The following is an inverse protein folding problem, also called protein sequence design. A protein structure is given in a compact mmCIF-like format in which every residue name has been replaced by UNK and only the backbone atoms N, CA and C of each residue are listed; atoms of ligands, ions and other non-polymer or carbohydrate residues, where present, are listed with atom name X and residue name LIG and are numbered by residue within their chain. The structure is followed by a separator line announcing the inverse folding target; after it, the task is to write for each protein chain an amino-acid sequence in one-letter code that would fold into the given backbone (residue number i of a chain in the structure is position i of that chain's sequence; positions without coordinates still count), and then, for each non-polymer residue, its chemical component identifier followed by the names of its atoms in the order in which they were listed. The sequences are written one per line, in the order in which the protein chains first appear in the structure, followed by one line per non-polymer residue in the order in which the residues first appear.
data_IF_264340655117
#
_entry.id   IF_264340655117
#
_cell.length_a   1.000
_cell.length_b   1.000
_cell.length_c   1.000
_cell.angle_alpha   90.00
_cell.angle_beta   90.00
_cell.angle_gamma   90.00
#
_symmetry.space_group_name_H-M   'P 1'
#
loop_
_entity.id
_entity.type
_entity.pdbx_description
1 polymer ?
#
# COMPACT_ATOMS: atom_id res chain seq x y z
N UNK A 1 7.93 0.75 -0.20
CA UNK A 1 9.03 1.04 1.13
C UNK A 1 8.51 2.68 1.78
N UNK A 2 8.25 3.14 2.50
CA UNK A 2 7.83 4.31 3.11
C UNK A 2 9.49 5.62 3.21
N UNK A 3 9.25 6.72 2.71
CA UNK A 3 10.49 7.95 2.25
C UNK A 3 11.12 7.74 3.93
N UNK A 4 10.45 8.00 4.45
CA UNK A 4 11.12 7.98 6.64
C UNK A 4 11.76 6.88 6.89
N UNK A 5 11.91 6.06 5.90
CA UNK A 5 12.12 4.67 6.32
C UNK A 5 13.47 4.52 5.43
N UNK A 6 13.05 4.80 4.04
CA UNK A 6 14.86 4.82 2.88
C UNK A 6 15.49 6.20 3.92
N UNK A 7 15.38 7.02 4.50
CA UNK A 7 16.34 7.60 4.60
C UNK A 7 16.75 7.71 6.34
N UNK A 8 15.96 6.55 7.37
CA UNK A 8 16.85 6.36 8.43
C UNK A 8 17.63 5.16 8.12
N UNK A 9 17.37 4.25 6.89
CA UNK A 9 17.82 2.84 6.83
C UNK A 9 19.42 3.87 5.93
N UNK A 10 19.47 4.58 5.20
CA UNK A 10 20.50 5.27 4.21
C UNK A 10 21.20 5.76 5.35
N UNK A 11 20.80 6.34 6.28
CA UNK A 11 21.30 7.36 7.40
C UNK A 11 22.23 6.48 8.44
N UNK A 12 21.75 4.96 8.64
CA UNK A 12 22.02 3.91 9.41
C UNK A 12 23.28 2.78 8.78
N UNK A 13 23.04 2.72 7.61
CA UNK A 13 24.17 1.72 6.67
C UNK A 13 25.19 2.20 5.98
N UNK A 14 24.62 3.63 5.37
CA UNK A 14 25.63 4.57 4.26
C UNK A 14 25.64 3.68 3.09
N UNK A 15 24.95 3.35 2.64
CA UNK A 15 25.92 2.47 1.21
C UNK A 15 25.76 3.22 0.25
N UNK A 16 26.61 2.50 -0.52
CA UNK A 16 27.01 2.90 -2.08
C UNK A 16 26.12 3.43 -2.90
N UNK A 17 25.02 2.27 -2.87
CA UNK A 17 23.74 1.96 -3.46
C UNK A 17 22.58 1.54 -2.97
N UNK A 18 21.46 2.42 -2.69
CA UNK A 18 20.35 1.80 -2.12
C UNK A 18 18.87 1.28 -3.34
N UNK A 19 19.21 0.03 -3.74
CA UNK A 19 18.12 -0.58 -4.79
C UNK A 19 16.86 -0.88 -4.01
N UNK A 20 15.72 -0.69 -4.43
CA UNK A 20 14.62 -0.80 -3.87
C UNK A 20 14.10 -2.04 -4.94
N UNK A 21 13.20 -3.20 -4.72
CA UNK A 21 12.68 -4.16 -5.79
C UNK A 21 11.50 -4.29 -4.72
N UNK A 22 10.84 -4.51 -5.77
CA UNK A 22 9.17 -4.68 -5.71
C UNK A 22 8.98 -6.47 -6.67
N UNK A 23 8.51 -7.38 -5.75
CA UNK A 23 8.30 -8.45 -6.18
C UNK A 23 7.02 -9.25 -5.15
N UNK A 24 6.83 -10.84 -5.38
CA UNK A 24 5.99 -11.70 -4.87
C UNK A 24 6.32 -13.06 -5.22
N UNK A 25 5.65 -13.98 -4.25
CA UNK A 25 6.21 -14.97 -3.74
C UNK A 25 5.40 -15.95 -5.61
N UNK A 26 4.51 -14.90 -5.97
CA UNK A 26 4.00 -15.46 -7.35
C UNK A 26 5.13 -15.27 -8.97
N UNK A 27 5.75 -14.08 -8.32
CA UNK A 27 6.85 -13.14 -9.51
C UNK A 27 7.48 -12.89 -8.63
N UNK A 28 9.01 -13.37 -8.89
CA UNK A 28 10.22 -12.63 -7.72
C UNK A 28 10.66 -11.47 -8.23
N UNK A 29 10.53 -10.75 -9.49
CA UNK A 29 10.98 -9.47 -9.66
C UNK A 29 9.67 -9.00 -10.64
N UNK A 30 8.77 -7.76 -10.09
CA UNK A 30 8.03 -7.39 -10.87
C UNK A 30 8.91 -5.96 -11.26
N UNK A 31 9.58 -5.42 -10.87
CA UNK A 31 10.38 -3.73 -10.41
C UNK A 31 11.42 -3.75 -10.04
N UNK A 32 12.86 -3.37 -10.00
CA UNK A 32 13.69 -2.97 -9.75
C UNK A 32 13.74 -0.99 -10.08
N UNK A 33 13.84 -0.45 -8.71
CA UNK A 33 14.72 1.18 -8.55
C UNK A 33 16.17 1.35 -8.53
N UNK A 34 16.98 1.14 -8.81
CA UNK A 34 18.57 1.08 -9.10
C UNK A 34 19.26 2.03 -7.93
N UNK A 35 18.47 3.31 -7.61
CA UNK A 35 18.76 4.28 -7.36
C UNK A 35 17.72 5.04 -6.05
N UNK A 36 17.14 4.15 -4.70
CA UNK A 36 15.94 4.67 -4.58
C UNK A 36 15.97 5.77 -3.47
N UNK A 37 17.48 6.08 -3.33
CA UNK A 37 17.30 7.55 -3.10
C UNK A 37 17.47 8.73 -3.68
N UNK A 38 17.47 8.63 -4.90
CA UNK A 38 17.44 9.72 -5.75
C UNK A 38 15.67 9.96 -5.98
N UNK A 39 15.18 8.59 -6.31
CA UNK A 39 13.70 9.10 -6.66
C UNK A 39 13.18 8.07 -5.50
N UNK A 40 12.97 8.65 -4.07
CA UNK A 40 11.83 8.65 -2.75
C UNK A 40 10.56 7.46 -3.52
N UNK A 41 9.80 6.89 -2.71
CA UNK A 41 8.71 5.90 -3.02
C UNK A 41 8.98 5.39 -4.54
N UNK A 42 9.65 5.68 -5.61
CA UNK A 42 9.72 4.70 -6.76
C UNK A 42 10.07 3.01 -6.18
N UNK A 43 9.21 2.35 -6.97
CA UNK A 43 9.82 0.83 -7.28
C UNK A 43 10.44 0.47 -8.18
N UNK A 44 10.95 1.62 -9.23
CA UNK A 44 11.30 1.29 -10.58
C UNK A 44 10.76 1.11 -12.17
N UNK A 45 11.55 0.55 -12.28
CA UNK A 45 11.05 0.06 -14.04
C UNK A 45 10.88 -1.73 -13.90
N UNK A 46 10.39 -1.97 -14.72
CA UNK A 46 10.34 -3.51 -15.28
C UNK A 46 11.51 -4.71 -15.16
N UNK A 47 11.68 -5.46 -14.50
CA UNK A 47 13.28 -6.19 -14.00
C UNK A 47 13.00 -6.81 -15.53
N UNK A 48 14.68 -8.01 -15.84
CA UNK A 48 14.79 -8.48 -17.29
C UNK A 48 13.76 -9.30 -17.00
N UNK A 49 13.38 -9.25 -18.56
CA UNK A 49 11.68 -10.48 -19.18
C UNK A 49 11.07 -10.15 -18.53
N UNK A 50 10.34 -8.90 -17.76
CA UNK A 50 9.43 -8.83 -17.40
C UNK A 50 8.99 -7.54 -17.70
N UNK A 51 7.33 -7.50 -17.88
CA UNK A 51 6.51 -6.83 -18.40
C UNK A 51 5.33 -6.28 -17.08
N UNK A 52 5.18 -4.76 -16.72
CA UNK A 52 4.30 -4.39 -15.88
C UNK A 52 3.16 -3.34 -16.80
N UNK A 53 1.93 -3.59 -16.00
CA UNK A 53 1.13 -2.77 -16.91
C UNK A 53 0.14 -2.61 -15.33
N UNK A 54 -0.57 -1.07 -15.74
CA UNK A 54 -1.37 -0.30 -14.67
C UNK A 54 -2.61 -0.22 -15.26
N UNK A 55 -3.66 -1.53 -14.82
CA UNK A 55 -4.88 -1.06 -15.50
C UNK A 55 -6.18 -0.56 -14.65
N UNK A 56 -7.06 -0.18 -15.04
CA UNK A 56 -8.14 0.62 -14.22
C UNK A 56 -9.03 -0.60 -13.00
N UNK A 57 -8.74 -0.02 -12.21
CA UNK A 57 -9.52 -0.47 -10.72
C UNK A 57 -10.56 -1.63 -10.89
N UNK A 58 -10.76 -2.44 -10.85
CA UNK A 58 -11.97 -3.34 -11.12
C UNK A 58 -12.07 -3.93 -11.85
N UNK A 59 -11.28 -4.01 -13.36
CA UNK A 59 -10.80 -4.35 -14.31
C UNK A 59 -10.37 -5.51 -14.66
N UNK A 60 -10.64 -6.73 -15.28
CA UNK A 60 -9.87 -7.87 -15.39
C UNK A 60 -9.66 -7.88 -16.97
N UNK A 61 -9.05 -7.12 -17.47
CA UNK A 61 -8.88 -6.79 -18.66
C UNK A 61 -7.12 -5.98 -18.86
N UNK A 62 -6.21 -7.10 -19.29
CA UNK A 62 -5.07 -6.51 -19.42
C UNK A 62 -4.73 -5.33 -20.18
N UNK A 63 -5.63 -4.98 -21.29
CA UNK A 63 -5.69 -4.16 -22.34
C UNK A 63 -6.58 -2.57 -21.71
N UNK A 64 -6.83 -2.58 -20.78
CA UNK A 64 -7.66 -1.55 -19.81
C UNK A 64 -6.78 -1.23 -19.43
N UNK A 65 -5.39 -0.33 -19.76
CA UNK A 65 -4.89 0.19 -19.09
C UNK A 65 -4.68 2.17 -18.95
N UNK A 66 -4.14 2.29 -18.23
CA UNK A 66 -4.47 4.35 -17.25
C UNK A 66 -3.40 4.83 -18.00
N UNK A 67 -3.78 6.05 -17.88
CA UNK A 67 -2.37 7.10 -18.36
C UNK A 67 -1.55 7.23 -17.06
N UNK A 68 -0.29 7.84 -17.61
CA UNK A 68 0.70 8.38 -16.87
C UNK A 68 0.42 9.43 -15.13
N UNK A 69 1.03 8.81 -14.12
CA UNK A 69 0.37 9.34 -12.72
C UNK A 69 -1.30 8.85 -12.68
N UNK A 70 -2.34 8.07 -13.29
CA UNK A 70 -3.01 7.14 -12.84
C UNK A 70 -3.33 6.22 -12.18
N UNK A 71 -3.92 6.25 -11.02
CA UNK A 71 -4.39 4.99 -10.43
C UNK A 71 -4.64 4.43 -10.75
N UNK A 72 -3.83 2.88 -10.75
CA UNK A 72 -4.79 1.92 -11.11
C UNK A 72 -4.47 0.25 -10.45
N UNK A 73 -4.89 -0.77 -10.78
CA UNK A 73 -4.32 -2.20 -10.53
C UNK A 73 -3.41 -2.45 -11.19
N UNK A 74 -1.99 -3.10 -10.24
CA UNK A 74 -0.45 -3.34 -10.77
C UNK A 74 -1.03 -4.63 -11.55
N UNK A 75 -0.37 -4.92 -13.06
CA UNK A 75 -0.52 -6.17 -13.21
C UNK A 75 0.71 -6.84 -14.00
N UNK A 76 1.37 -7.79 -13.84
CA UNK A 76 2.55 -8.63 -14.07
C UNK A 76 2.72 -9.69 -15.39
N UNK A 77 3.03 -9.73 -16.22
CA UNK A 77 3.08 -10.98 -17.45
C UNK A 77 3.42 -12.25 -16.73
N UNK A 78 2.75 -13.31 -17.04
CA UNK A 78 3.24 -14.17 -16.46
C UNK A 78 3.97 -15.31 -17.79
N UNK A 79 4.42 -14.58 -18.89
CA UNK A 79 5.60 -15.25 -20.06
C UNK A 79 7.20 -15.15 -19.62
N UNK A 80 6.96 -14.14 -18.47
CA UNK A 80 8.59 -14.20 -18.01
C UNK A 80 9.20 -15.53 -16.93
N UNK A 81 10.09 -15.72 -17.15
CA UNK A 81 10.95 -16.99 -16.76
C UNK A 81 10.68 -17.26 -14.80
N UNK A 82 10.64 -16.27 -14.28
CA UNK A 82 10.37 -16.04 -12.93
C UNK A 82 8.72 -16.26 -12.30
N UNK A 83 7.80 -16.54 -13.38
CA UNK A 83 6.64 -16.23 -13.30
C UNK A 83 6.32 -17.94 -13.03
N UNK A 84 5.11 -17.98 -11.71
CA UNK A 84 4.92 -19.01 -11.25
C UNK A 84 3.42 -19.61 -12.62
N UNK A 85 3.13 -20.48 -12.80
CA UNK A 85 2.26 -21.46 -13.16
C UNK A 85 0.98 -21.61 -13.07
N UNK A 86 0.69 -20.78 -11.21
CA UNK A 86 -0.41 -21.14 -10.51
C UNK A 86 -0.71 -21.17 -8.95
N UNK A 87 -1.69 -21.43 -8.43
CA UNK A 87 -1.85 -21.79 -7.38
C UNK A 87 -1.97 -23.30 -7.04
N UNK A 88 -1.71 -24.01 -6.37
CA UNK A 88 -1.69 -25.21 -6.17
C UNK A 88 -2.83 -25.56 -5.53
N UNK A 89 -4.13 -26.54 -6.32
CA UNK A 89 -5.44 -26.83 -5.65
C UNK A 89 -6.21 -25.78 -5.12
N UNK A 90 -5.99 -24.20 -5.70
CA UNK A 90 -6.93 -23.37 -5.65
C UNK A 90 -7.09 -22.55 -7.01
N UNK A 91 -8.38 -23.42 -7.27
CA UNK A 91 -8.75 -22.83 -9.14
C UNK A 91 -9.44 -21.47 -8.48
N UNK A 92 -10.20 -20.95 -7.17
CA UNK A 92 -10.57 -19.58 -7.16
C UNK A 92 -9.82 -18.89 -7.19
N UNK A 93 -8.42 -19.26 -6.73
CA UNK A 93 -7.34 -18.06 -6.56
C UNK A 93 -7.10 -17.92 -7.71
N UNK A 94 -6.65 -18.69 -8.93
CA UNK A 94 -6.63 -19.04 -10.20
C UNK A 94 -7.60 -17.73 -10.97
N UNK A 95 -8.57 -18.33 -10.87
CA UNK A 95 -9.31 -17.76 -11.16
C UNK A 95 -9.74 -15.92 -11.36
N UNK A 96 -9.32 -15.66 -9.63
CA UNK A 96 -9.61 -14.17 -9.27
C UNK A 96 -8.36 -13.56 -9.86
N UNK A 97 -6.61 -14.18 -10.42
CA UNK A 97 -5.83 -13.32 -9.95
C UNK A 97 -5.08 -13.64 -11.56
N UNK A 98 -5.62 -14.88 -12.64
CA UNK A 98 -4.81 -15.31 -13.78
C UNK A 98 -5.96 -14.69 -14.53
N UNK A 99 -5.59 -13.71 -15.79
CA UNK A 99 -6.45 -13.39 -16.91
C UNK A 99 -5.40 -12.97 -17.82
N UNK A 100 -5.37 -13.68 -19.08
CA UNK A 100 -5.06 -12.94 -20.19
C UNK A 100 -3.83 -13.06 -20.31
N UNK A 101 -3.52 -14.12 -19.45
CA UNK A 101 -1.33 -14.39 -19.72
C UNK A 101 -1.04 -12.82 -18.62
N UNK A 102 -1.72 -12.73 -18.26
CA UNK A 102 -1.46 -11.66 -16.38
C UNK A 102 -1.90 -12.36 -15.53
N UNK A 103 -0.91 -12.20 -14.36
CA UNK A 103 -1.04 -11.84 -12.83
C UNK A 103 -1.38 -10.32 -12.14
N UNK A 104 -2.51 -10.88 -11.78
CA UNK A 104 -3.42 -9.49 -11.63
C UNK A 104 -2.90 -9.26 -9.61
N UNK A 105 -1.84 -8.35 -9.24
CA UNK A 105 -1.07 -8.82 -7.73
C UNK A 105 -2.23 -8.16 -6.86
N UNK A 106 -3.29 -7.54 -7.17
CA UNK A 106 -4.49 -6.78 -5.89
C UNK A 106 -3.24 -5.80 -5.46
N UNK A 107 -2.07 -5.22 -5.82
CA UNK A 107 -1.36 -4.27 -5.75
C UNK A 107 -2.36 -2.64 -6.79
N UNK A 108 -2.19 -1.37 -6.01
CA UNK A 108 -2.76 -0.61 -6.17
C UNK A 108 -1.42 0.40 -6.69
N UNK A 109 -1.26 1.19 -7.61
CA UNK A 109 0.06 1.65 -7.98
C UNK A 109 -0.57 2.84 -8.99
N UNK A 110 0.49 3.66 -10.10
CA UNK A 110 0.54 4.20 -11.33
C UNK A 110 1.83 4.48 -11.40
N UNK A 111 2.32 4.81 -12.83
CA UNK A 111 3.41 4.69 -14.03
C UNK A 111 3.37 6.46 -13.59
N UNK A 112 4.56 6.70 -13.59
CA UNK A 112 5.03 8.42 -14.24
C UNK A 112 5.28 8.56 -15.15
N UNK A 113 5.59 9.63 -15.76
CA UNK A 113 5.77 9.87 -17.34
C UNK A 113 7.15 9.03 -18.06
N UNK A 114 8.09 8.91 -16.85
CA UNK A 114 9.09 8.03 -17.37
C UNK A 114 9.04 6.65 -16.54
N UNK A 115 7.71 6.15 -16.90
CA UNK A 115 7.35 4.97 -16.58
C UNK A 115 7.90 4.25 -15.50
N UNK A 116 8.59 5.12 -14.39
CA UNK A 116 9.12 4.35 -12.96
C UNK A 116 7.63 3.92 -12.23
N UNK A 117 7.35 2.63 -11.71
CA UNK A 117 6.33 2.66 -10.81
C UNK A 117 6.09 2.88 -9.39
N UNK A 118 4.77 3.71 -8.98
CA UNK A 118 4.93 3.27 -7.66
C UNK A 118 3.83 2.81 -6.61
N UNK A 119 4.26 2.47 -5.91
CA UNK A 119 3.05 1.44 -5.41
C UNK A 119 2.30 1.81 -3.73
N UNK A 120 1.04 2.18 -4.43
CA UNK A 120 0.21 3.10 -3.41
C UNK A 120 -0.41 2.57 -2.13
N UNK A 121 -0.66 1.00 -2.88
CA UNK A 121 -2.00 0.70 -1.76
C UNK A 121 -2.16 -0.94 -2.02
N UNK A 122 -2.78 -1.94 -1.65
CA UNK A 122 -3.66 -2.82 -2.18
C UNK A 122 -5.10 -3.13 -2.47
N UNK A 123 -5.36 -3.28 -3.47
CA UNK A 123 -7.43 -3.52 -3.83
C UNK A 123 -7.47 -4.25 -2.69
N UNK A 124 -7.85 -4.82 -1.51
CA UNK A 124 -8.12 -5.25 -0.64
C UNK A 124 -8.71 -4.61 0.41
N UNK A 125 -7.32 -3.71 0.62
CA UNK A 125 -7.05 -2.57 1.78
C UNK A 125 -7.44 -1.24 1.59
N UNK A 126 -8.23 -1.40 0.16
CA UNK A 126 -8.86 -0.02 -0.25
C UNK A 126 -10.56 0.02 0.69
N UNK A 127 -10.29 1.35 1.42
CA UNK A 127 -11.41 1.93 1.76
C UNK A 127 -12.40 2.86 1.27
N UNK A 128 -13.77 2.15 0.86
CA UNK A 128 -14.65 3.15 0.26
C UNK A 128 -15.79 4.02 1.21
N UNK A 129 -15.38 4.83 1.52
CA UNK A 129 -15.79 5.91 2.18
C UNK A 129 -16.71 7.07 1.62
N UNK A 130 -18.00 7.20 1.48
CA UNK A 130 -18.86 8.17 0.94
C UNK A 130 -18.89 8.15 -0.36
N UNK A 131 -18.04 6.82 -1.04
CA UNK A 131 -18.25 6.89 -2.74
C UNK A 131 -16.42 6.93 -2.88
N UNK A 132 -15.93 7.08 -2.38
CA UNK A 132 -14.39 7.50 -2.77
C UNK A 132 -13.31 6.85 -2.30
N UNK A 133 -12.67 6.14 -3.27
CA UNK A 133 -11.54 5.41 -2.82
C UNK A 133 -10.61 5.98 -2.54
N UNK A 134 -10.20 5.54 -0.94
CA UNK A 134 -9.26 5.91 0.30
C UNK A 134 -8.10 4.44 0.53
N UNK A 135 -6.84 4.98 -0.43
CA UNK A 135 -6.10 4.20 0.17
C UNK A 135 -5.45 4.25 1.60
N UNK A 136 -5.14 3.27 2.55
CA UNK A 136 -4.59 3.31 3.54
C UNK A 136 -3.24 4.06 3.90
N UNK A 137 -1.79 3.35 3.36
CA UNK A 137 -1.12 3.81 3.22
C UNK A 137 -0.78 5.38 3.21
N UNK A 138 -1.32 5.98 2.38
CA UNK A 138 -1.22 7.75 2.01
C UNK A 138 -1.52 8.26 3.75
N UNK A 139 -2.46 8.20 4.39
CA UNK A 139 -2.89 8.13 5.48
C UNK A 139 -1.72 8.13 6.82
N UNK A 140 -1.31 6.89 6.78
CA UNK A 140 -0.69 6.12 7.35
C UNK A 140 0.97 6.48 7.16
N UNK A 141 1.42 7.11 5.92
CA UNK A 141 2.40 8.04 6.10
C UNK A 141 2.19 9.52 6.53
N UNK A 142 1.42 9.68 6.36
CA UNK A 142 1.31 11.09 7.22
C UNK A 142 0.98 11.17 8.44
N UNK A 143 0.43 10.14 9.02
CA UNK A 143 0.37 9.63 10.54
C UNK A 143 1.71 9.66 11.06
N UNK A 144 2.83 8.52 10.79
CA UNK A 144 4.18 8.10 10.94
C UNK A 144 4.76 8.82 11.03
N UNK A 145 4.66 10.28 10.47
CA UNK A 145 5.74 11.81 10.32
C UNK A 145 5.37 12.07 12.01
N UNK A 146 4.28 11.76 12.67
CA UNK A 146 4.19 12.51 13.93
C UNK A 146 4.44 12.21 15.15
N UNK A 147 5.51 13.18 15.82
CA UNK A 147 6.34 12.89 16.79
C UNK A 147 6.06 11.90 18.15
N UNK A 148 4.73 11.90 17.97
CA UNK A 148 3.79 11.36 18.97
C UNK A 148 3.39 9.36 18.84
N UNK A 149 3.94 9.16 17.49
CA UNK A 149 3.25 8.22 16.98
C UNK A 149 4.23 7.01 16.74
N UNK A 150 3.42 5.92 17.55
CA UNK A 150 4.95 4.92 17.29
C UNK A 150 4.67 4.13 16.09
N UNK A 151 3.66 3.60 15.78
CA UNK A 151 2.85 2.63 14.68
C UNK A 151 1.44 2.82 14.37
N UNK A 152 0.90 3.04 13.05
CA UNK A 152 -0.10 3.52 12.60
C UNK A 152 -0.64 2.15 11.60
N UNK A 153 -2.10 1.53 11.66
CA UNK A 153 -2.36 1.39 10.65
C UNK A 153 -4.02 1.55 10.51
N UNK A 154 -4.28 2.24 9.27
CA UNK A 154 -5.46 2.37 9.11
C UNK A 154 -6.48 1.63 8.25
N UNK A 155 -7.65 1.27 8.46
CA UNK A 155 -9.15 0.86 8.24
C UNK A 155 -10.27 1.27 8.22
N UNK A 156 -10.71 1.03 7.03
CA UNK A 156 -13.22 1.57 7.27
C UNK A 156 -13.24 0.60 7.95
N UNK A 157 -13.99 1.14 9.04
CA UNK A 157 -15.09 0.55 9.62
C UNK A 157 -16.39 0.68 9.45
N UNK A 158 -17.44 -0.21 9.55
CA UNK A 158 -18.54 -0.34 9.06
C UNK A 158 -19.40 1.37 9.67
N UNK A 159 -19.67 2.07 8.50
CA UNK A 159 -20.37 3.21 9.05
C UNK A 159 -22.04 3.22 8.08
N UNK A 160 -23.05 3.51 9.16
CA UNK A 160 -24.08 3.88 8.37
C UNK A 160 -23.82 4.97 7.17
N UNK A 161 -23.72 6.29 7.20
CA UNK A 161 -23.99 7.50 6.47
C UNK A 161 -22.72 6.77 5.67
N UNK A 162 -21.58 6.31 5.47
CA UNK A 162 -20.32 6.57 5.17
C UNK A 162 -20.04 4.80 4.13
N UNK A 163 -20.60 4.12 4.35
CA UNK A 163 -20.26 2.84 4.01
C UNK A 163 -19.13 2.15 5.01
N UNK A 164 -18.28 2.97 4.93
CA UNK A 164 -16.83 3.17 5.73
C UNK A 164 -16.24 3.83 6.22
N UNK A 165 -16.16 4.28 7.26
CA UNK A 165 -15.52 5.52 8.06
C UNK A 165 -13.96 4.93 8.02
N UNK A 166 -13.10 5.95 7.75
CA UNK A 166 -11.62 6.11 8.11
C UNK A 166 -11.23 6.09 8.74
N UNK A 167 -10.63 4.97 10.04
CA UNK A 167 -10.17 4.69 11.47
C UNK A 167 -8.82 4.79 11.38
N UNK A 168 -8.17 5.38 12.14
CA UNK A 168 -6.61 4.99 12.49
C UNK A 168 -6.69 4.13 13.81
N UNK A 169 -5.81 3.55 13.79
CA UNK A 169 -5.20 2.72 15.20
C UNK A 169 -3.53 2.99 15.01
N UNK A 170 -3.40 3.91 16.56
CA UNK A 170 -1.86 4.00 16.71
C UNK A 170 -1.76 3.42 18.09
N UNK A 171 -0.16 2.95 17.96
CA UNK A 171 0.39 2.94 19.31
C UNK A 171 1.27 4.62 19.59
N UNK A 172 0.85 5.25 20.84
CA UNK A 172 1.29 5.99 21.06
C UNK A 172 3.26 5.78 21.83
N UNK A 173 3.87 6.91 20.98
CA UNK A 173 5.32 7.50 21.93
C UNK A 173 5.19 8.25 23.04
N UNK A 174 4.21 8.83 23.45
CA UNK A 174 4.02 9.72 24.20
C UNK A 174 2.54 10.59 24.16
N UNK A 175 1.82 10.68 25.31
CA UNK A 175 0.36 11.62 25.09
C UNK A 175 0.26 12.49 24.05
N UNK A 176 -0.80 12.18 23.38
CA UNK A 176 -1.75 12.70 21.79
C UNK A 176 -2.79 12.54 22.11
N UNK A 177 -3.73 13.75 22.05
CA UNK A 177 -4.94 13.48 21.20
C UNK A 177 -5.77 13.45 20.44
N UNK A 178 -6.80 13.25 19.75
CA UNK A 178 -7.38 13.16 18.61
C UNK A 178 -7.55 14.55 17.73
N UNK A 179 -7.48 15.43 18.64
CA UNK A 179 -7.60 17.06 17.92
C UNK A 179 -6.03 17.12 17.22
N UNK A 180 -5.25 16.84 18.17
CA UNK A 180 -3.50 17.25 17.55
C UNK A 180 -3.12 16.51 16.14
N UNK A 181 -3.90 15.06 16.47
CA UNK A 181 -3.95 14.05 15.04
C UNK A 181 -4.48 14.91 13.89
N UNK A 182 -5.74 15.32 14.18
CA UNK A 182 -6.52 16.23 12.99
C UNK A 182 -6.01 17.29 12.47
N UNK A 183 -5.39 17.83 13.38
CA UNK A 183 -4.92 18.85 12.70
C UNK A 183 -3.03 18.86 12.17
N UNK A 184 -2.41 17.77 12.25
CA UNK A 184 -1.50 17.21 11.65
C UNK A 184 -2.38 16.85 10.40
N UNK A 185 -3.07 16.08 10.09
CA UNK A 185 -3.45 15.65 8.77
C UNK A 185 -3.79 16.80 8.04
N UNK A 186 -4.62 17.84 8.56
CA UNK A 186 -5.23 19.19 8.36
C UNK A 186 -3.71 20.16 7.57
N UNK A 187 -2.87 19.98 8.28
CA UNK A 187 -1.55 20.75 7.35
C UNK A 187 -0.80 20.04 6.37
N UNK A 188 -0.63 18.49 6.24
CA UNK A 188 -0.43 17.97 5.34
C UNK A 188 -1.29 18.17 3.92
N UNK A 189 -0.78 17.45 3.24
CA UNK A 189 -1.45 17.58 1.62
C UNK A 189 -2.67 16.57 1.79
N UNK A 190 -2.76 15.83 2.38
CA UNK A 190 -3.99 14.95 2.54
C UNK A 190 -5.01 14.95 2.26
N UNK A 191 -5.90 14.47 1.18
CA UNK A 191 -7.07 15.43 0.78
C UNK A 191 -7.84 15.50 1.98
N UNK A 192 -8.86 16.66 2.08
CA UNK A 192 -9.91 16.19 3.28
C UNK A 192 -10.92 15.50 3.76
N UNK A 193 -11.26 14.63 2.38
CA UNK A 193 -12.05 13.50 3.03
C UNK A 193 -11.37 12.34 3.13
N UNK A 194 -10.01 12.30 3.45
CA UNK A 194 -8.89 11.00 3.16
C UNK A 194 -9.05 10.95 4.97
N UNK A 195 -8.78 12.33 5.49
CA UNK A 195 -8.78 12.30 7.23
C UNK A 195 -9.63 11.24 7.63
N UNK A 196 -8.70 10.66 8.75
CA UNK A 196 -9.33 10.01 9.94
C UNK A 196 -10.50 10.82 10.39
N UNK A 197 -11.49 10.22 10.77
CA UNK A 197 -13.05 10.31 11.24
C UNK A 197 -12.74 9.61 12.79
N UNK A 198 -12.20 8.78 13.31
CA UNK A 198 -11.96 8.11 14.38
C UNK A 198 -10.14 7.86 13.97
N UNK A 199 -9.71 8.17 16.22
CA UNK A 199 -8.12 7.61 16.43
C UNK A 199 -8.57 6.65 17.55
N UNK A 200 -7.70 5.51 17.39
CA UNK A 200 -7.85 4.34 18.65
C UNK A 200 -6.74 4.14 19.05
N UNK A 201 -6.36 4.50 20.63
CA UNK A 201 -5.34 4.19 21.04
C UNK A 201 -5.13 2.68 21.10
N UNK A 202 -4.09 1.86 20.88
CA UNK A 202 -3.82 0.70 21.17
C UNK A 202 -2.72 0.44 21.33
N UNK A 203 -2.40 -0.65 22.43
CA UNK A 203 -0.98 -0.99 22.46
C UNK A 203 -0.35 -1.82 21.84
N UNK A 204 -0.36 -2.50 20.55
CA UNK A 204 0.40 -2.92 19.79
C UNK A 204 -1.11 -3.04 17.95
N UNK A 205 -0.01 -2.84 17.13
CA UNK A 205 -0.78 -3.09 15.81
C UNK A 205 -0.74 -4.72 15.25
N UNK A 206 -2.12 -5.28 15.60
CA UNK A 206 -1.96 -6.61 14.94
C UNK A 206 -0.64 -7.20 14.03
N UNK A 207 0.32 -7.93 13.98
CA UNK A 207 1.30 -8.66 13.07
C UNK A 207 0.95 -9.79 12.54
N UNK A 208 1.51 -10.16 11.49
CA UNK A 208 1.79 -11.67 10.75
C UNK A 208 3.58 -12.17 11.60
N UNK A 209 3.80 -13.31 11.65
CA UNK A 209 5.23 -13.60 12.37
C UNK A 209 6.70 -13.08 10.98
N UNK A 210 5.80 -12.26 9.66
CA UNK A 210 6.83 -11.86 9.09
C UNK A 210 6.61 -10.53 8.68
N UNK A 211 5.84 -9.87 10.15
CA UNK A 211 5.44 -8.13 10.41
C UNK A 211 4.53 -7.54 9.49
N UNK A 212 3.54 -8.62 8.55
CA UNK A 212 2.72 -7.50 7.39
C UNK A 212 1.45 -7.36 8.04
N UNK A 213 1.00 -5.95 8.61
CA UNK A 213 -0.19 -5.68 9.19
C UNK A 213 -1.66 -6.71 9.15
N UNK A 214 -1.76 -7.07 10.21
CA UNK A 214 -3.63 -7.76 9.75
C UNK A 214 -4.66 -6.73 9.81
N UNK A 215 -5.09 -6.34 9.18
CA UNK A 215 -5.78 -5.00 9.23
C UNK A 215 -7.21 -5.90 9.34
N UNK A 216 -7.40 -7.03 8.85
CA UNK A 216 -8.39 -8.07 9.33
C UNK A 216 -9.23 -8.14 11.26
N UNK A 217 -7.85 -7.81 11.67
CA UNK A 217 -8.16 -8.25 13.21
C UNK A 217 -8.51 -6.80 13.97
N UNK A 218 -8.42 -5.70 13.43
CA UNK A 218 -8.70 -4.32 13.43
C UNK A 218 -10.34 -4.07 13.07
N UNK A 219 -10.52 -4.75 12.16
CA UNK A 219 -11.84 -4.57 11.75
C UNK A 219 -12.85 -5.52 12.24
N UNK A 220 -12.29 -6.53 13.08
CA UNK A 220 -12.56 -7.44 13.79
C UNK A 220 -13.26 -7.41 15.61
N UNK A 221 -12.69 -5.78 15.96
CA UNK A 221 -12.44 -5.28 16.83
C UNK A 221 -11.37 -6.50 17.76
N UNK A 222 -10.25 -7.36 17.15
CA UNK A 222 -9.61 -8.00 17.97
C UNK A 222 -8.13 -7.51 18.20
N UNK A 223 -8.01 -6.27 19.16
CA UNK A 223 -7.04 -6.10 19.62
C UNK A 223 -7.49 -5.07 20.87
N UNK A 224 -6.07 -4.70 21.86
CA UNK A 224 -6.20 -4.49 22.80
C UNK A 224 -6.21 -2.85 22.66
N UNK A 225 -6.93 -2.10 23.68
CA UNK A 225 -6.89 -0.95 23.41
C UNK A 225 -5.87 -0.39 24.84
N UNK A 226 -5.43 0.68 24.71
CA UNK A 226 -4.64 1.15 25.60
C UNK A 226 -5.91 1.80 26.78
#
# INVERSE_FOLDING_TARGET
MTDGLLKRLEAAFQPDLFVNHYGSSEIYTFTIEPNAAAKPGSAGKAGLNQEIRVVALGSTDPLETVGPDVEGQIIAALDGDEAFTGYWNRPDANEKSLHGGWYFTGDVGYQDAEGDLFVTGRVDDMIISGGENILPAEIESVLSLHPAVGEVAVVGLPHERWGQQVTAFLTPRQTVDHAALDAWCLKSDLAPYKRPRAYVFVTEIPKSPVGKILRRLLVAGEYKSE
#
